data_IF_504010788706
#
_entry.id   IF_504010788706
#
_cell.length_a   1.000
_cell.length_b   1.000
_cell.length_c   1.000
_cell.angle_alpha   90.00
_cell.angle_beta   90.00
_cell.angle_gamma   90.00
#
_symmetry.space_group_name_H-M   'P 1'
#
loop_
_entity.id
_entity.type
_entity.pdbx_description
1 polymer ?
#
# COMPACT_ATOMS: atom_id res chain seq x y z
N UNK A 1 -27.24 10.82 -15.02
CA UNK A 1 -26.03 10.13 -15.23
C UNK A 1 -25.30 10.74 -14.04
N UNK A 2 -25.21 9.83 -12.87
CA UNK A 2 -24.38 9.81 -11.93
C UNK A 2 -22.98 10.06 -12.65
N UNK A 3 -21.95 10.86 -13.21
CA UNK A 3 -20.81 10.90 -13.40
C UNK A 3 -19.77 10.45 -12.19
N UNK A 4 -18.71 9.57 -13.19
CA UNK A 4 -17.24 8.66 -12.85
C UNK A 4 -16.96 9.55 -11.37
N UNK A 5 -16.94 10.82 -11.30
CA UNK A 5 -16.06 11.48 -10.12
C UNK A 5 -17.42 11.38 -8.91
N UNK A 6 -18.22 11.19 -9.09
CA UNK A 6 -19.44 10.59 -7.28
C UNK A 6 -18.76 9.70 -6.59
N UNK A 7 -18.37 8.27 -7.64
CA UNK A 7 -17.65 7.16 -7.47
C UNK A 7 -16.53 7.07 -6.71
N UNK A 8 -15.97 8.06 -7.15
CA UNK A 8 -14.94 8.30 -6.62
C UNK A 8 -14.19 9.01 -5.40
N UNK A 9 -15.75 10.13 -4.94
CA UNK A 9 -15.49 10.49 -3.80
C UNK A 9 -15.87 10.09 -2.62
N UNK A 10 -17.11 9.11 -3.14
CA UNK A 10 -17.10 8.17 -2.05
C UNK A 10 -16.60 7.40 -1.35
N UNK A 11 -15.40 6.55 -2.15
CA UNK A 11 -14.09 6.23 -1.85
C UNK A 11 -13.48 6.17 -1.33
N UNK A 12 -12.93 7.74 -0.97
CA UNK A 12 -11.94 8.56 -0.89
C UNK A 12 -11.78 8.45 0.77
N UNK A 13 -13.19 8.76 1.48
CA UNK A 13 -13.15 9.53 2.65
C UNK A 13 -13.98 7.64 3.45
N UNK A 14 -13.62 6.73 3.37
CA UNK A 14 -14.47 5.80 4.40
C UNK A 14 -14.36 6.53 5.72
N UNK A 15 -15.93 6.42 5.90
CA UNK A 15 -15.99 7.18 7.73
C UNK A 15 -15.12 6.25 8.61
N UNK A 16 -15.27 6.57 10.02
CA UNK A 16 -14.47 6.24 11.05
C UNK A 16 -14.34 4.85 10.95
N UNK A 17 -15.69 4.08 10.99
CA UNK A 17 -15.94 2.69 11.31
C UNK A 17 -15.59 1.72 10.11
N UNK A 18 -15.35 1.94 8.61
CA UNK A 18 -14.61 1.39 7.70
C UNK A 18 -13.73 1.37 7.74
N UNK A 19 -12.78 1.25 8.72
CA UNK A 19 -11.33 0.97 8.89
C UNK A 19 -11.36 -0.37 9.83
N UNK A 20 -12.73 -0.74 10.14
CA UNK A 20 -12.64 -2.49 10.65
C UNK A 20 -12.87 -3.22 9.66
N UNK A 21 -13.44 -3.20 8.92
CA UNK A 21 -13.63 -4.42 7.51
C UNK A 21 -12.24 -4.15 6.65
N UNK A 22 -12.14 -5.43 6.68
CA UNK A 22 -10.79 -5.95 6.06
C UNK A 22 -11.26 -6.96 5.53
N UNK A 23 -12.51 -6.93 4.64
CA UNK A 23 -13.17 -7.67 3.50
C UNK A 23 -12.24 -6.86 2.20
N UNK A 24 -11.76 -8.31 1.30
CA UNK A 24 -11.36 -7.30 0.03
C UNK A 24 -11.62 -7.81 -1.51
N UNK A 25 -12.09 -6.96 -2.17
CA UNK A 25 -12.66 -7.29 -3.29
C UNK A 25 -11.39 -6.99 -4.68
N UNK A 26 -11.23 -8.26 -5.22
CA UNK A 26 -10.83 -8.15 -6.29
C UNK A 26 -11.15 -8.14 -7.52
N UNK A 27 -10.61 -7.49 -8.89
CA UNK A 27 -10.27 -7.47 -9.89
C UNK A 27 -9.07 -8.00 -10.30
N UNK A 28 -8.96 -8.47 -11.72
CA UNK A 28 -8.26 -8.86 -12.60
C UNK A 28 -6.97 -7.69 -12.46
N UNK A 29 -5.61 -7.80 -11.74
CA UNK A 29 -4.75 -7.46 -11.57
C UNK A 29 -3.89 -6.31 -12.31
N UNK A 30 -3.41 -5.26 -12.42
CA UNK A 30 -2.88 -4.62 -13.97
C UNK A 30 -1.69 -4.05 -12.86
N UNK A 31 -0.63 -3.95 -14.25
CA UNK A 31 0.49 -3.69 -13.64
C UNK A 31 0.21 -1.61 -14.03
N UNK A 32 0.78 -0.83 -13.54
CA UNK A 32 0.23 0.58 -12.84
C UNK A 32 1.69 1.35 -13.30
N UNK A 33 1.71 2.18 -14.07
CA UNK A 33 2.89 2.80 -14.47
C UNK A 33 2.98 4.19 -13.53
N UNK A 34 3.73 4.55 -12.37
CA UNK A 34 3.71 4.66 -11.31
C UNK A 34 3.61 6.75 -11.94
N UNK A 35 4.20 7.13 -12.63
CA UNK A 35 4.74 7.92 -13.42
C UNK A 35 3.53 8.76 -14.90
N UNK A 36 3.37 7.47 -15.44
CA UNK A 36 2.28 7.82 -16.43
C UNK A 36 1.31 6.90 -16.49
N UNK A 37 0.75 6.21 -15.59
CA UNK A 37 -0.36 5.34 -15.47
C UNK A 37 -1.47 5.64 -14.96
N UNK A 38 -1.75 7.26 -13.92
CA UNK A 38 -2.40 7.94 -13.03
C UNK A 38 -2.92 7.46 -11.96
N UNK A 39 -1.96 6.55 -11.36
CA UNK A 39 -1.94 5.83 -9.84
C UNK A 39 -1.81 6.73 -9.38
N UNK A 40 -1.32 7.93 -9.03
CA UNK A 40 -1.12 9.15 -8.42
C UNK A 40 -2.11 10.05 -7.56
N UNK A 41 -3.19 9.86 -9.36
CA UNK A 41 -4.42 10.65 -9.05
C UNK A 41 -5.03 9.67 -8.22
N UNK A 42 -5.64 8.51 -8.74
CA UNK A 42 -6.19 6.99 -8.15
C UNK A 42 -6.09 7.00 -7.00
N UNK A 43 -5.11 6.90 -6.56
CA UNK A 43 -4.70 7.21 -4.73
C UNK A 43 -3.52 8.22 -4.42
N UNK A 44 -4.89 9.33 -4.49
CA UNK A 44 -4.55 10.80 -3.51
C UNK A 44 -3.98 10.78 -2.68
N UNK A 45 -2.93 12.12 -2.13
CA UNK A 45 -2.84 12.07 -0.89
C UNK A 45 -3.59 12.45 0.10
N UNK A 46 -3.69 12.23 1.09
CA UNK A 46 -4.49 12.01 1.78
C UNK A 46 -5.89 10.49 2.07
N UNK A 47 -5.69 9.63 0.72
CA UNK A 47 -6.71 8.76 0.58
C UNK A 47 -6.35 7.59 1.03
N UNK A 48 -7.17 6.58 1.65
CA UNK A 48 -6.87 5.69 2.22
C UNK A 48 -7.76 4.33 1.78
N UNK A 49 -7.00 3.38 1.54
CA UNK A 49 -7.54 2.20 1.16
C UNK A 49 -6.77 0.40 1.86
N UNK A 50 -7.53 -0.32 1.21
CA UNK A 50 -6.96 -1.47 1.69
C UNK A 50 -6.07 -2.00 1.17
N UNK A 51 -4.90 -2.87 1.88
CA UNK A 51 -3.82 -3.45 1.24
C UNK A 51 -4.37 -4.85 1.21
N UNK A 52 -3.78 -6.05 0.33
CA UNK A 52 -4.09 -7.20 0.47
C UNK A 52 -2.60 -7.57 0.50
N UNK A 53 -1.89 -8.61 1.77
CA UNK A 53 -0.77 -9.39 0.96
C UNK A 53 -0.90 -10.42 0.40
N UNK A 54 -0.13 -10.93 -0.32
CA UNK A 54 -0.34 -11.98 -1.52
C UNK A 54 0.18 -13.13 -1.03
N UNK A 55 1.16 -13.18 0.13
CA UNK A 55 1.59 -13.99 0.72
C UNK A 55 0.69 -14.99 2.03
N UNK A 56 0.38 -14.03 2.56
CA UNK A 56 -0.42 -14.36 3.85
C UNK A 56 -1.57 -13.63 3.88
N UNK A 57 -2.63 -13.52 2.59
CA UNK A 57 -3.76 -12.70 3.06
C UNK A 57 -4.32 -12.05 3.82
N UNK A 58 -3.70 -11.68 4.62
CA UNK A 58 -3.89 -10.30 5.89
C UNK A 58 -4.10 -9.21 4.64
N UNK A 59 -5.09 -8.19 5.20
CA UNK A 59 -5.40 -6.81 4.47
C UNK A 59 -5.53 -6.34 5.96
N UNK A 60 -5.30 -4.58 5.30
CA UNK A 60 -4.69 -3.98 6.48
C UNK A 60 -5.01 -2.41 5.93
N UNK A 61 -5.30 -0.94 6.58
CA UNK A 61 -5.72 -0.20 6.33
C UNK A 61 -4.34 0.55 5.82
N UNK A 62 -3.97 1.40 4.69
CA UNK A 62 -3.02 2.29 4.48
C UNK A 62 -3.62 4.10 3.96
N UNK A 63 -3.06 4.77 4.62
CA UNK A 63 -3.18 5.82 4.40
C UNK A 63 -2.02 6.75 3.39
N UNK A 64 -2.19 7.21 2.00
CA UNK A 64 -1.01 7.81 1.83
C UNK A 64 -1.19 9.24 1.63
N UNK A 65 0.00 9.66 2.54
CA UNK A 65 0.18 10.88 2.90
C UNK A 65 1.30 11.94 1.71
N UNK A 66 2.34 11.22 1.07
CA UNK A 66 3.50 11.98 0.36
C UNK A 66 3.55 11.27 -1.41
N UNK A 67 5.24 11.36 -1.90
CA UNK A 67 5.60 10.41 -2.00
C UNK A 67 5.64 11.20 -4.15
N UNK A 68 7.01 11.09 -4.28
CA UNK A 68 6.97 11.67 -5.92
C UNK A 68 7.40 10.13 -6.46
N UNK A 69 8.17 9.50 -5.59
CA UNK A 69 9.30 8.75 -6.50
C UNK A 69 8.78 7.50 -6.38
N UNK A 70 7.58 6.95 -5.49
CA UNK A 70 6.42 6.19 -5.16
C UNK A 70 5.29 6.91 -4.17
N UNK A 71 4.73 5.93 -3.57
CA UNK A 71 3.90 6.09 -2.33
C UNK A 71 4.37 6.32 -1.05
N UNK A 72 4.60 7.67 -0.08
CA UNK A 72 5.10 7.19 0.94
C UNK A 72 3.65 6.97 1.70
N UNK A 73 3.42 6.04 2.42
CA UNK A 73 2.01 5.25 3.47
C UNK A 73 2.27 5.33 4.93
N UNK A 74 1.11 5.26 5.30
CA UNK A 74 0.80 4.44 7.26
C UNK A 74 0.38 4.07 7.08
N UNK A 75 -0.25 3.30 8.06
CA UNK A 75 -1.20 2.07 8.76
C UNK A 75 -2.10 3.45 9.05
N UNK A 76 -3.50 3.17 9.06
CA UNK A 76 -4.38 3.73 9.57
C UNK A 76 -4.57 3.78 10.82
N UNK A 77 -4.49 2.74 11.77
CA UNK A 77 -4.79 2.55 12.86
C UNK A 77 -3.92 1.59 13.53
N UNK A 78 -4.28 1.38 14.70
CA UNK A 78 -3.07 0.82 15.90
C UNK A 78 -3.34 -1.21 15.10
N UNK A 79 -4.62 -0.93 14.95
CA UNK A 79 -4.88 -2.51 14.20
C UNK A 79 -4.56 -2.83 13.03
N UNK A 80 -3.68 -1.92 11.74
CA UNK A 80 -3.34 -2.27 10.60
C UNK A 80 -2.04 -2.39 11.15
N UNK A 81 -1.17 -1.35 11.93
CA UNK A 81 0.09 -1.70 12.54
C UNK A 81 -0.22 -3.09 12.91
N UNK A 82 -0.61 -3.52 13.94
CA UNK A 82 -0.76 -4.97 14.26
C UNK A 82 -0.88 -6.30 13.10
N UNK A 83 -1.67 -6.74 12.19
CA UNK A 83 -1.88 -7.05 10.97
C UNK A 83 -0.41 -6.89 10.21
N UNK A 84 0.14 -5.63 10.19
CA UNK A 84 1.45 -5.43 9.19
C UNK A 84 2.74 -5.95 10.30
N UNK A 85 2.14 -6.19 11.66
CA UNK A 85 3.49 -6.78 12.12
C UNK A 85 3.29 -8.27 12.02
N UNK A 86 2.08 -8.97 12.02
CA UNK A 86 1.32 -10.15 11.75
C UNK A 86 2.14 -10.34 10.00
N UNK A 87 2.08 -9.64 9.17
CA UNK A 87 2.72 -10.03 8.34
C UNK A 87 4.34 -10.52 8.30
N UNK A 88 5.27 -9.63 8.91
CA UNK A 88 6.75 -9.76 8.76
C UNK A 88 6.80 -10.57 9.79
N UNK A 89 6.31 -11.06 10.64
CA UNK A 89 6.10 -12.27 12.05
C UNK A 89 6.63 -11.39 13.14
N UNK A 90 6.29 -9.96 13.65
CA UNK A 90 6.97 -9.78 14.84
C UNK A 90 5.75 -9.08 15.44
N UNK A 91 6.25 -8.34 16.47
CA UNK A 91 5.27 -8.29 17.54
C UNK A 91 5.12 -6.60 17.41
N UNK A 92 5.94 -5.69 17.14
CA UNK A 92 5.44 -4.54 16.89
C UNK A 92 6.54 -3.96 15.49
N UNK A 93 5.82 -2.54 14.98
CA UNK A 93 6.73 -2.43 13.76
C UNK A 93 8.05 -1.73 13.84
N UNK A 94 8.97 -1.21 15.16
CA UNK A 94 10.30 -1.22 14.97
C UNK A 94 11.46 -2.38 15.03
N UNK A 95 10.24 -3.46 15.58
CA UNK A 95 11.11 -5.03 15.35
C UNK A 95 11.57 -5.32 13.52
N UNK A 96 10.65 -4.64 12.90
CA UNK A 96 11.11 -4.86 11.26
C UNK A 96 12.02 -4.13 11.15
N UNK A 97 12.68 -3.30 11.55
CA UNK A 97 13.92 -2.59 11.54
C UNK A 97 15.54 -3.41 12.12
N UNK A 98 14.96 -3.75 13.36
CA UNK A 98 15.55 -4.16 14.20
C UNK A 98 15.92 -5.75 13.67
N UNK A 99 15.37 -6.35 13.31
CA UNK A 99 15.36 -7.70 12.85
C UNK A 99 15.69 -7.65 11.18
N UNK A 100 16.19 -6.16 11.10
CA UNK A 100 16.81 -6.37 9.42
C UNK A 100 15.96 -6.79 8.27
N UNK A 101 14.59 -7.63 8.38
CA UNK A 101 13.52 -7.31 7.25
C UNK A 101 13.04 -6.33 6.15
N UNK A 102 13.91 -6.27 5.43
CA UNK A 102 14.37 -5.85 3.63
C UNK A 102 13.35 -6.29 2.69
N UNK A 103 13.21 -7.20 3.17
CA UNK A 103 11.76 -7.88 2.01
C UNK A 103 10.75 -6.97 1.44
N UNK A 104 10.95 -7.19 0.22
CA UNK A 104 9.39 -6.70 -0.56
C UNK A 104 8.53 -7.23 -0.26
N UNK A 105 7.52 -6.84 0.00
CA UNK A 105 5.95 -8.10 -0.32
C UNK A 105 5.74 -7.85 -1.05
N UNK A 106 4.89 -8.91 -1.81
CA UNK A 106 4.40 -8.48 -3.11
C UNK A 106 2.80 -8.18 -2.48
N UNK A 107 1.85 -6.96 -3.16
CA UNK A 107 0.40 -6.88 -2.68
C UNK A 107 -0.21 -6.21 -3.25
N UNK A 108 -1.45 -6.25 -3.01
CA UNK A 108 -2.50 -5.88 -4.25
C UNK A 108 -3.71 -4.51 -3.68
N UNK A 109 -3.82 -3.95 -4.53
CA UNK A 109 -4.64 -2.34 -3.60
C UNK A 109 -6.01 -2.34 -4.96
N UNK A 110 -6.98 -2.26 -4.44
CA UNK A 110 -8.18 -2.01 -5.42
C UNK A 110 -8.74 -0.85 -4.98
N UNK A 111 -8.61 -0.26 -6.32
CA UNK A 111 -9.27 1.15 -5.94
C UNK A 111 -10.48 1.41 -7.11
N UNK A 112 -11.25 1.75 -6.40
CA UNK A 112 -12.59 1.83 -7.54
C UNK A 112 -13.20 0.11 -7.86
N UNK A 113 -13.29 -0.02 -9.16
CA UNK A 113 -13.23 -1.08 -9.84
C UNK A 113 -11.89 -1.81 -10.52
N UNK A 114 -10.71 -1.76 -10.08
CA UNK A 114 -9.73 -2.14 -10.14
C UNK A 114 -8.63 -2.50 -9.50
N UNK A 115 -8.04 -3.56 -9.35
CA UNK A 115 -7.10 -3.96 -8.56
C UNK A 115 -5.64 -4.24 -9.22
N UNK A 116 -5.07 -3.06 -8.46
CA UNK A 116 -3.30 -2.97 -9.01
C UNK A 116 -2.26 -3.58 -8.11
N UNK A 117 -1.28 -4.59 -8.98
CA UNK A 117 0.20 -5.22 -8.10
C UNK A 117 0.85 -3.92 -8.07
N UNK A 118 1.04 -4.23 -6.55
CA UNK A 118 2.02 -3.29 -6.03
C UNK A 118 2.89 -4.13 -5.16
N UNK A 119 4.12 -3.17 -4.40
CA UNK A 119 5.06 -4.27 -3.81
C UNK A 119 5.35 -3.02 -2.59
N UNK A 120 5.39 -3.52 -1.23
CA UNK A 120 5.59 -2.70 0.11
C UNK A 120 6.94 -2.98 0.76
N UNK A 121 7.81 -1.70 1.13
CA UNK A 121 9.00 -1.65 1.70
C UNK A 121 8.20 -1.41 2.97
N UNK A 122 8.21 -2.40 4.27
CA UNK A 122 7.49 -1.89 5.51
C UNK A 122 8.41 -1.90 6.60
N UNK A 123 9.45 -1.40 6.17
CA UNK A 123 10.55 -0.78 6.90
C UNK A 123 9.99 0.83 7.73
N UNK A 124 9.61 1.11 8.97
CA UNK A 124 9.43 2.48 9.57
C UNK A 124 10.67 3.16 9.24
N UNK A 125 10.56 4.19 8.49
CA UNK A 125 11.59 5.30 8.74
C UNK A 125 11.20 6.86 8.77
N UNK A 126 11.95 8.01 8.49
CA UNK A 126 11.51 9.16 7.84
C UNK A 126 10.18 9.45 9.71
N UNK A 127 11.10 9.72 10.76
CA UNK A 127 9.85 9.68 11.84
C UNK A 127 9.23 11.24 11.80
N UNK A 128 10.20 12.35 10.82
CA UNK A 128 9.60 13.63 10.80
C UNK A 128 8.39 13.19 9.46
N UNK A 129 8.27 12.40 8.77
CA UNK A 129 7.43 11.85 8.16
C UNK A 129 5.38 11.36 8.96
N UNK A 130 5.51 10.79 9.96
CA UNK A 130 4.42 10.57 10.71
C UNK A 130 3.45 11.61 10.87
N UNK A 131 2.18 11.49 10.50
CA UNK A 131 1.08 12.10 10.34
C UNK A 131 0.10 11.25 10.93
N UNK A 132 -0.04 10.06 11.18
CA UNK A 132 -0.51 9.52 12.19
C UNK A 132 -0.40 9.11 13.25
N UNK A 133 -0.36 9.69 14.24
CA UNK A 133 0.29 10.19 15.64
C UNK A 133 -0.06 8.38 16.89
N UNK A 134 -1.69 7.87 16.33
CA UNK A 134 -2.40 7.32 17.31
C UNK A 134 -2.36 5.60 17.07
N UNK A 135 -1.23 5.46 16.30
CA UNK A 135 -1.19 3.92 14.72
C UNK A 135 -0.36 3.14 15.20
N UNK A 136 0.52 3.38 16.42
CA UNK A 136 1.64 2.82 17.17
C UNK A 136 2.61 2.10 16.22
N UNK A 137 2.95 2.97 15.01
CA UNK A 137 4.23 3.06 13.86
C UNK A 137 4.67 4.53 14.37
N UNK A 138 5.95 4.90 14.22
CA UNK A 138 6.55 6.43 14.09
C UNK A 138 7.06 5.78 12.77
N UNK A 139 6.85 7.26 11.82
CA UNK A 139 7.19 7.50 10.47
C UNK A 139 6.44 6.48 9.17
N UNK A 140 6.83 6.94 8.65
CA UNK A 140 6.00 5.73 7.11
C UNK A 140 6.88 4.67 6.31
N UNK A 141 6.28 3.84 5.93
CA UNK A 141 6.61 2.93 4.68
C UNK A 141 6.15 3.58 3.29
N UNK A 142 6.56 2.41 2.71
CA UNK A 142 6.54 2.74 1.09
C UNK A 142 5.82 1.68 0.46
N UNK A 143 5.54 2.13 -0.68
CA UNK A 143 4.40 1.32 -1.76
C UNK A 143 4.74 1.41 -2.92
N UNK A 144 5.44 0.84 -3.93
CA UNK A 144 6.20 0.99 -5.15
C UNK A 144 5.23 0.27 -6.05
N UNK A 145 5.04 1.11 -6.76
CA UNK A 145 4.66 0.30 -8.33
C UNK A 145 4.65 0.17 -9.58
N UNK A 146 4.76 -0.36 -10.63
CA UNK A 146 5.60 -0.58 -12.01
C UNK A 146 6.49 0.64 -11.93
N UNK A 147 8.04 1.09 -12.34
CA UNK A 147 8.32 2.23 -12.50
C UNK A 147 8.63 2.71 -11.26
N UNK A 148 8.04 2.64 -10.28
CA UNK A 148 8.56 3.78 -8.72
C UNK A 148 10.40 3.07 -8.66
N UNK A 149 10.59 4.83 -8.15
CA UNK A 149 11.73 4.75 -7.80
C UNK A 149 12.56 4.67 -6.35
N UNK A 150 13.56 4.78 -5.36
CA UNK A 150 14.24 4.72 -4.71
C UNK A 150 14.37 5.98 -4.24
N UNK A 151 14.32 6.97 -2.84
CA UNK A 151 14.71 8.11 -2.99
C UNK A 151 15.77 8.39 -2.93
N UNK A 152 16.95 7.67 -2.35
CA UNK A 152 18.48 7.52 -2.46
C UNK A 152 18.55 7.41 -3.98
N UNK A 153 18.46 6.49 -4.30
CA UNK A 153 19.12 5.93 -5.46
C UNK A 153 18.77 6.56 -6.66
N UNK A 154 17.37 7.00 -6.71
CA UNK A 154 16.56 7.96 -8.02
C UNK A 154 16.50 6.41 -9.15
N UNK A 155 16.59 5.38 -8.80
CA UNK A 155 16.56 3.81 -9.42
C UNK A 155 15.45 3.31 -9.63
N UNK A 156 15.01 2.30 -10.19
CA UNK A 156 14.22 1.48 -10.34
C UNK A 156 14.43 0.46 -9.20
N UNK A 157 13.54 0.18 -8.54
CA UNK A 157 14.29 -1.14 -7.85
C UNK A 157 13.61 -2.44 -7.93
N UNK A 158 14.62 -3.30 -8.29
CA UNK A 158 14.33 -4.78 -9.24
C UNK A 158 13.76 -5.62 -8.18
N UNK A 159 14.26 -5.82 -6.96
CA UNK A 159 13.27 -6.28 -6.09
C UNK A 159 11.65 -6.36 -6.06
N UNK A 160 11.73 -4.56 -5.88
CA UNK A 160 9.95 -4.42 -5.69
C UNK A 160 9.50 -4.40 -7.17
N UNK A 161 10.28 -4.58 -8.25
CA UNK A 161 9.43 -4.90 -9.56
C UNK A 161 9.25 -6.30 -9.43
N UNK A 162 10.48 -7.24 -9.23
CA UNK A 162 10.25 -9.00 -9.12
C UNK A 162 8.41 -9.37 -8.08
N UNK A 163 8.55 -8.12 -6.92
CA UNK A 163 7.39 -8.30 -6.17
C UNK A 163 5.66 -8.25 -6.56
N UNK A 164 6.09 -6.78 -7.22
CA UNK A 164 5.03 -6.39 -8.18
C UNK A 164 4.84 -7.65 -9.25
N UNK A 165 5.58 -8.06 -9.58
CA UNK A 165 5.26 -9.13 -10.88
C UNK A 165 4.53 -10.47 -10.16
N UNK A 166 4.77 -10.47 -9.24
CA UNK A 166 4.08 -11.75 -8.61
C UNK A 166 3.35 -11.61 -7.58
N UNK A 167 2.65 -10.72 -7.37
CA UNK A 167 1.51 -10.27 -6.97
C UNK A 167 0.39 -9.92 -8.55
N UNK A 168 0.87 -9.80 -9.48
CA UNK A 168 0.22 -9.36 -10.95
C UNK A 168 0.14 -11.14 -10.88
N UNK A 169 0.58 -11.69 -10.74
CA UNK A 169 0.61 -13.26 -11.43
C UNK A 169 0.14 -14.33 -10.40
N UNK A 170 0.04 -13.57 -9.34
CA UNK A 170 -0.95 -14.50 -8.33
C UNK A 170 -2.23 -13.62 -7.83
N UNK A 171 -2.80 -12.70 -8.39
CA UNK A 171 -3.82 -12.23 -7.82
C UNK A 171 -5.31 -13.31 -7.80
N UNK A 172 -6.28 -13.44 -7.13
CA UNK A 172 -6.94 -14.46 -7.22
C UNK A 172 -8.41 -14.35 -8.33
N UNK A 173 -8.26 -12.92 -8.94
CA UNK A 173 -9.42 -12.85 -9.52
C UNK A 173 -8.67 -12.94 -11.21
N UNK A 174 -7.33 -13.50 -11.41
CA UNK A 174 -6.49 -13.19 -12.02
C UNK A 174 -5.48 -12.15 -12.93
N UNK A 175 -5.20 -11.91 -13.90
CA UNK A 175 -4.38 -10.40 -14.17
C UNK A 175 -5.13 -10.00 -15.89
N UNK A 176 -4.77 -8.88 -15.92
CA UNK A 176 -5.23 -7.86 -17.09
C UNK A 176 -4.36 -7.91 -17.94
#
# INVERSE_FOLDING_TARGET
SRGLGDVYKRQVEPGADDYTDYNFQFYPAEKIDWYTGGIQQLWAKGASYKIYDVRTGIVWWARRWAGYSHADIEPVTAADTARLCQIYGVNNAQEIWDKNLWQRRPCLITIGNRTFACSLFGMPHNPDGDTIPDNNMTGQICMHFTNSKGHESGKVDTYHQQAIEYAWQNCPAGRK
#
